data_IF_839406136428
#
_entry.id   IF_839406136428
#
_cell.length_a   1.000
_cell.length_b   1.000
_cell.length_c   1.000
_cell.angle_alpha   90.00
_cell.angle_beta   90.00
_cell.angle_gamma   90.00
#
_symmetry.space_group_name_H-M   'P 1'
#
loop_
_entity.id
_entity.type
_entity.pdbx_description
1 polymer ?
#
# COMPACT_ATOMS: atom_id res chain seq x y z
N UNK A 1 -3.15 -12.86 -0.83
CA UNK A 1 -2.88 -13.23 0.58
C UNK A 1 -3.60 -12.27 1.69
N UNK A 2 -4.03 -12.41 2.57
CA UNK A 2 -4.44 -11.91 4.08
C UNK A 2 -4.03 -12.09 5.05
N UNK A 3 -3.41 -11.20 5.78
CA UNK A 3 -2.77 -11.16 7.07
C UNK A 3 -3.54 -9.98 7.75
N UNK A 4 -3.00 -10.37 9.19
CA UNK A 4 -3.18 -8.86 10.44
C UNK A 4 -2.65 -9.28 11.62
N UNK A 5 -2.71 -8.14 12.23
CA UNK A 5 -1.91 -8.30 13.71
C UNK A 5 -2.29 -8.24 15.03
N UNK A 6 -2.61 -8.93 15.77
CA UNK A 6 -3.50 -8.55 16.77
C UNK A 6 -2.58 -8.10 18.09
N UNK A 7 -1.20 -7.40 18.07
CA UNK A 7 -0.44 -6.97 19.03
C UNK A 7 -1.35 -5.24 18.94
N UNK A 8 -1.32 -4.69 20.36
CA UNK A 8 -1.50 -4.17 20.99
C UNK A 8 -0.98 -2.62 21.02
N UNK A 9 0.41 -2.74 20.49
CA UNK A 9 1.66 -1.47 20.89
C UNK A 9 1.47 -0.81 19.24
N UNK A 10 2.88 -0.77 19.14
CA UNK A 10 3.17 0.25 18.24
C UNK A 10 3.59 -0.71 16.66
N UNK A 11 4.03 -0.29 15.86
CA UNK A 11 4.92 -1.27 14.55
C UNK A 11 3.91 -2.57 14.44
N UNK A 12 2.72 -1.97 14.70
CA UNK A 12 1.44 -3.69 14.32
C UNK A 12 1.31 -3.68 12.78
N UNK A 13 2.04 -4.31 11.97
CA UNK A 13 1.70 -4.29 10.47
C UNK A 13 0.95 -5.88 10.27
N UNK A 14 -0.19 -5.64 9.36
CA UNK A 14 -0.71 -6.51 8.70
C UNK A 14 0.03 -7.69 7.97
N UNK A 15 0.92 -6.84 6.44
CA UNK A 15 1.44 -7.36 5.43
C UNK A 15 3.16 -6.72 5.91
N UNK A 16 4.03 -7.03 6.43
CA UNK A 16 5.15 -6.48 6.29
C UNK A 16 6.43 -6.85 5.14
N UNK A 17 6.46 -6.03 3.87
CA UNK A 17 7.41 -6.89 3.08
C UNK A 17 8.79 -5.85 3.24
N UNK A 18 9.53 -6.51 3.74
CA UNK A 18 11.21 -5.97 3.51
C UNK A 18 12.16 -6.38 2.60
N UNK A 19 12.26 -5.37 1.21
CA UNK A 19 12.76 -5.55 0.04
C UNK A 19 11.83 -7.04 -0.60
N UNK A 20 13.11 -7.83 -0.91
CA UNK A 20 12.75 -9.29 -1.91
C UNK A 20 12.00 -8.52 -3.26
N UNK A 21 11.39 -10.23 -3.28
CA UNK A 21 10.38 -10.09 -4.60
C UNK A 21 9.09 -10.72 -4.04
N UNK A 22 7.89 -10.10 -4.32
CA UNK A 22 6.71 -10.51 -4.75
C UNK A 22 6.36 -11.12 -6.58
N UNK A 23 6.74 -12.28 -6.86
CA UNK A 23 5.99 -12.84 -8.45
C UNK A 23 5.04 -13.75 -8.48
N UNK A 24 4.38 -13.32 -9.72
CA UNK A 24 3.23 -13.91 -9.86
C UNK A 24 3.41 -14.44 -11.43
N UNK A 25 3.13 -15.40 -12.32
CA UNK A 25 3.41 -15.71 -13.64
C UNK A 25 2.65 -15.06 -14.08
N UNK A 26 3.00 -15.13 -15.37
CA UNK A 26 1.62 -14.96 -16.94
C UNK A 26 0.53 -14.88 -16.31
N UNK A 27 -0.09 -13.61 -16.67
CA UNK A 27 -2.07 -14.04 -16.03
C UNK A 27 -2.29 -14.07 -15.06
N UNK A 28 -1.22 -14.16 -13.93
CA UNK A 28 -1.73 -13.57 -12.64
C UNK A 28 -1.86 -12.82 -11.82
N UNK A 29 -2.01 -12.74 -10.91
CA UNK A 29 -3.11 -11.64 -10.41
C UNK A 29 -2.30 -11.84 -8.84
N UNK A 30 -1.37 -10.43 -8.19
CA UNK A 30 -1.47 -10.40 -6.52
C UNK A 30 -2.37 -9.91 -6.03
N UNK A 31 -2.82 -10.10 -5.49
CA UNK A 31 -3.54 -9.32 -4.21
C UNK A 31 -3.25 -9.74 -2.94
N UNK A 32 -2.80 -8.65 -2.19
CA UNK A 32 -2.32 -8.57 -0.61
C UNK A 32 -3.49 -7.64 0.19
N UNK A 33 -3.93 -8.21 0.98
CA UNK A 33 -5.09 -7.35 2.24
C UNK A 33 -4.24 -7.92 3.54
N UNK A 34 -3.89 -6.55 3.65
CA UNK A 34 -3.36 -6.05 5.23
C UNK A 34 -3.84 -5.30 6.44
N UNK A 35 -4.17 -5.76 7.46
CA UNK A 35 -4.97 -5.09 8.82
C UNK A 35 -3.85 -5.29 9.73
N UNK A 36 -3.42 -4.18 10.01
CA UNK A 36 -3.00 -3.44 11.53
C UNK A 36 -3.46 -3.53 12.52
N UNK A 37 -3.04 -3.94 13.72
CA UNK A 37 -3.19 -4.37 14.84
C UNK A 37 -3.33 -2.38 15.95
N UNK A 38 -2.99 -2.85 17.79
CA UNK A 38 -3.19 -1.80 18.17
C UNK A 38 -4.63 -1.54 18.77
N UNK A 39 -4.26 -0.45 20.09
CA UNK A 39 -5.27 -0.35 20.76
C UNK A 39 -5.38 1.57 21.54
N UNK A 40 -6.64 1.85 20.86
CA UNK A 40 -6.89 3.21 20.97
C UNK A 40 -6.32 4.05 22.49
N UNK A 41 -6.53 2.77 23.57
CA UNK A 41 -6.29 3.34 24.74
C UNK A 41 -4.89 3.33 24.93
N UNK A 42 -3.86 2.72 23.98
CA UNK A 42 -2.23 3.04 24.26
C UNK A 42 -2.12 4.32 23.37
N UNK A 43 -1.95 5.47 24.34
CA UNK A 43 -1.52 6.68 24.30
C UNK A 43 -0.48 7.33 23.28
N UNK A 44 0.60 6.67 23.15
CA UNK A 44 2.00 6.01 22.80
C UNK A 44 1.87 5.54 21.49
N UNK A 45 0.87 4.44 21.03
CA UNK A 45 0.62 3.58 20.01
C UNK A 45 0.50 4.45 18.89
N UNK A 46 1.95 4.01 17.90
CA UNK A 46 2.22 4.47 16.91
C UNK A 46 2.27 3.69 15.52
N UNK A 47 2.54 3.66 14.07
CA UNK A 47 3.08 3.40 13.57
C UNK A 47 1.91 1.65 13.02
N UNK A 48 0.83 1.47 13.35
CA UNK A 48 0.20 0.77 13.09
C UNK A 48 -0.39 0.69 11.47
N UNK A 49 0.58 -0.54 10.51
CA UNK A 49 0.10 0.16 9.11
C UNK A 49 -0.50 -1.40 8.64
N UNK A 50 -1.63 -1.04 7.77
CA UNK A 50 -2.32 -2.35 7.18
C UNK A 50 -1.44 -3.26 6.34
N UNK A 51 -0.18 -1.98 5.31
CA UNK A 51 0.84 -2.70 4.62
C UNK A 51 1.82 -2.07 4.35
N UNK A 52 2.56 -2.35 4.99
CA UNK A 52 4.27 -2.03 5.18
C UNK A 52 5.21 -2.39 3.98
N UNK A 53 6.01 -1.07 3.15
CA UNK A 53 6.33 -2.00 2.13
C UNK A 53 8.03 -1.30 1.72
N UNK A 54 9.13 -1.90 2.41
CA UNK A 54 10.89 -1.37 2.61
C UNK A 54 11.46 -1.78 1.48
N UNK A 55 11.45 -1.30 0.29
CA UNK A 55 11.36 -1.70 -0.60
C UNK A 55 11.19 -3.09 -1.54
N UNK A 56 12.09 -3.64 -2.61
CA UNK A 56 12.01 -5.11 -3.52
C UNK A 56 10.87 -4.83 -4.40
N UNK A 57 10.22 -5.76 -4.95
CA UNK A 57 9.67 -5.70 -6.64
C UNK A 57 8.19 -6.31 -5.86
N UNK A 58 7.88 -5.93 -6.52
CA UNK A 58 6.08 -6.71 -7.10
C UNK A 58 6.00 -6.54 -8.59
N UNK A 59 5.91 -8.46 -8.83
CA UNK A 59 5.78 -8.49 -10.38
C UNK A 59 4.26 -9.50 -10.45
N UNK A 60 4.10 -8.83 -11.61
CA UNK A 60 2.92 -10.02 -12.38
C UNK A 60 3.01 -10.05 -13.69
N UNK A 61 3.57 -11.45 -14.12
CA UNK A 61 3.51 -11.51 -15.54
C UNK A 61 5.22 -11.99 -16.04
N UNK A 62 5.12 -12.68 -16.99
CA UNK A 62 6.76 -12.73 -17.42
C UNK A 62 6.13 -12.56 -19.57
N UNK A 63 5.79 -11.49 -19.68
CA UNK A 63 5.41 -11.55 -20.69
C UNK A 63 4.11 -12.07 -21.31
N UNK A 64 3.61 -11.99 -22.80
CA UNK A 64 2.86 -12.26 -23.33
C UNK A 64 0.77 -11.08 -23.13
N UNK A 65 -0.27 -11.68 -23.69
CA UNK A 65 -1.15 -10.83 -23.65
C UNK A 65 -2.21 -11.32 -22.83
N UNK A 66 -1.91 -12.21 -21.59
CA UNK A 66 -2.89 -12.16 -20.88
C UNK A 66 -2.67 -11.00 -19.88
N UNK A 67 -3.79 -10.66 -18.94
CA UNK A 67 -4.02 -9.33 -18.33
C UNK A 67 -3.25 -10.09 -16.83
N UNK A 68 -2.15 -8.68 -16.40
CA UNK A 68 -1.86 -8.91 -15.23
C UNK A 68 -2.43 -7.66 -14.36
N UNK A 69 -2.34 -8.07 -13.03
CA UNK A 69 -3.23 -7.58 -11.97
C UNK A 69 -2.55 -7.16 -10.34
N UNK A 70 -1.98 -5.93 -10.26
CA UNK A 70 -1.58 -6.22 -8.66
C UNK A 70 -2.65 -5.14 -8.06
N UNK A 71 -3.63 -5.68 -6.59
CA UNK A 71 -4.07 -5.43 -6.22
C UNK A 71 -3.67 -5.25 -4.43
N UNK A 72 -3.48 -4.20 -3.87
CA UNK A 72 -3.26 -3.89 -2.16
C UNK A 72 -4.57 -3.17 -1.75
N UNK A 73 -4.85 -3.75 -0.74
CA UNK A 73 -5.63 -3.26 0.09
C UNK A 73 -5.07 -3.50 1.44
N UNK A 74 -4.84 -2.05 2.31
CA UNK A 74 -4.17 -1.96 3.67
C UNK A 74 -5.17 -1.28 4.60
N UNK A 75 -5.62 -1.42 5.84
CA UNK A 75 -6.35 -1.06 6.67
C UNK A 75 -5.23 -0.51 8.69
N UNK A 76 -5.12 0.59 8.35
CA UNK A 76 -4.10 0.98 9.52
C UNK A 76 -5.02 0.46 10.87
N UNK A 77 -4.05 0.96 11.67
CA UNK A 77 -4.33 0.01 13.36
C UNK A 77 -4.50 1.26 13.76
N UNK A 78 -4.93 1.05 15.08
CA UNK A 78 -5.08 1.74 15.99
C UNK A 78 -4.09 2.37 16.62
N UNK A 79 -4.30 3.55 17.29
CA UNK A 79 -2.72 3.85 18.25
C UNK A 79 -3.30 5.32 18.43
N UNK A 80 -2.97 6.09 19.96
CA UNK A 80 -3.11 7.31 20.11
C UNK A 80 -2.10 8.33 19.95
N UNK A 81 -1.09 8.43 19.70
CA UNK A 81 -0.26 8.96 18.67
C UNK A 81 -0.14 9.03 16.98
N UNK A 82 -1.01 8.46 16.39
CA UNK A 82 -0.87 8.70 14.81
C UNK A 82 0.08 7.61 14.33
N UNK A 83 0.17 8.26 12.68
CA UNK A 83 0.97 7.23 11.78
C UNK A 83 0.47 6.21 11.39
N UNK A 84 -0.78 5.67 11.66
CA UNK A 84 -1.19 4.39 11.82
C UNK A 84 -1.56 4.30 9.87
N UNK A 85 -0.95 4.18 9.30
CA UNK A 85 -1.11 4.07 7.82
C UNK A 85 -2.36 2.43 6.87
N UNK A 86 -2.89 3.03 6.23
CA UNK A 86 -3.21 1.92 5.74
C UNK A 86 -2.49 1.12 4.65
N UNK A 87 -1.95 1.73 3.47
CA UNK A 87 -0.69 1.23 3.17
C UNK A 87 0.61 2.36 3.08
N UNK A 88 1.80 2.01 3.53
CA UNK A 88 2.47 2.97 3.55
C UNK A 88 4.23 2.09 2.83
N UNK A 89 4.40 2.96 1.64
CA UNK A 89 5.70 2.75 1.04
C UNK A 89 6.70 3.71 1.30
N UNK A 90 7.92 3.09 2.71
CA UNK A 90 9.07 3.44 3.12
C UNK A 90 10.13 3.66 1.96
N UNK A 91 10.53 2.99 1.17
CA UNK A 91 11.80 2.73 0.91
C UNK A 91 11.19 2.67 -0.73
N UNK A 92 12.53 2.97 -1.84
CA UNK A 92 11.81 3.33 -3.27
C UNK A 92 11.67 1.71 -3.83
N UNK A 93 10.56 1.47 -4.15
CA UNK A 93 9.77 -0.20 -4.75
C UNK A 93 9.12 -0.09 -6.20
N UNK A 94 9.47 -0.99 -7.11
CA UNK A 94 9.03 -1.04 -8.33
C UNK A 94 7.97 -2.07 -8.68
N UNK A 95 6.55 -1.87 -8.96
CA UNK A 95 5.78 -2.85 -9.29
C UNK A 95 6.14 -2.92 -11.15
N UNK A 96 6.20 -4.57 -11.22
CA UNK A 96 6.66 -4.85 -12.82
C UNK A 96 5.30 -5.68 -13.15
N UNK A 97 4.54 -4.76 -14.06
CA UNK A 97 3.33 -5.29 -15.07
C UNK A 97 3.46 -5.79 -16.50
N UNK A 98 4.49 -7.43 -16.36
CA UNK A 98 5.01 -7.71 -17.36
C UNK A 98 4.64 -8.40 -18.22
N UNK A 99 3.55 -8.23 -18.90
CA UNK A 99 2.46 -8.12 -20.46
C UNK A 99 1.98 -7.28 -21.12
N UNK A 100 1.51 -7.40 -22.52
CA UNK A 100 1.28 -6.63 -23.35
C UNK A 100 -0.14 -5.86 -23.19
N UNK A 101 -0.92 -6.52 -22.41
CA UNK A 101 -2.64 -6.13 -21.92
C UNK A 101 -2.33 -4.87 -22.10
N UNK A 102 -3.04 -4.05 -22.57
CA UNK A 102 -3.52 -2.60 -22.14
C UNK A 102 -4.32 -2.53 -20.68
N UNK A 103 -5.12 -3.36 -20.37
CA UNK A 103 -5.62 -3.62 -19.17
C UNK A 103 -4.96 -3.95 -18.22
N UNK A 104 -3.21 -4.36 -18.14
CA UNK A 104 -3.04 -4.33 -16.94
C UNK A 104 -2.73 -3.61 -15.98
N UNK A 105 -3.36 -3.75 -14.60
CA UNK A 105 -3.09 -2.66 -13.73
C UNK A 105 -2.40 -2.59 -12.58
N UNK A 106 -2.10 -1.97 -11.87
CA UNK A 106 -2.16 -1.77 -10.46
C UNK A 106 -3.01 -0.78 -9.68
N UNK A 107 -3.20 -1.19 -8.27
CA UNK A 107 -4.67 -0.89 -8.17
C UNK A 107 -4.27 -0.72 -6.06
N UNK A 108 -4.42 0.49 -6.02
CA UNK A 108 -5.06 0.35 -3.98
C UNK A 108 -6.52 0.13 -4.17
N UNK A 109 -6.90 -0.27 -3.20
CA UNK A 109 -8.10 -0.37 -3.17
C UNK A 109 -8.70 -0.77 -1.85
N UNK A 110 -9.89 0.03 -1.57
CA UNK A 110 -10.50 0.30 0.11
C UNK A 110 -9.44 0.17 0.86
N UNK A 111 -8.59 1.27 0.94
CA UNK A 111 -7.59 1.15 2.06
C UNK A 111 -7.71 2.68 2.74
N UNK A 112 -7.67 2.14 4.31
CA UNK A 112 -8.10 3.15 5.66
C UNK A 112 -6.53 3.71 6.25
N UNK A 113 -6.68 4.90 6.45
CA UNK A 113 -5.91 5.36 7.86
C UNK A 113 -6.66 4.84 8.77
N UNK A 114 -5.60 4.44 9.88
CA UNK A 114 -5.63 4.32 11.36
C UNK A 114 -6.68 5.49 12.55
N UNK A 115 -7.29 4.85 13.77
CA UNK A 115 -7.20 5.73 14.09
C UNK A 115 -6.07 6.21 15.42
N UNK A 116 -6.79 7.12 15.45
CA UNK A 116 -5.95 8.37 16.84
C UNK A 116 -5.35 9.80 16.45
N UNK A 117 -4.09 9.75 16.63
CA UNK A 117 -3.34 11.16 16.75
C UNK A 117 -3.26 11.58 15.07
N UNK A 118 -2.11 12.24 14.87
CA UNK A 118 -2.16 12.51 13.69
C UNK A 118 -1.74 11.69 12.37
N UNK A 119 -1.32 12.29 10.99
CA UNK A 119 -0.66 11.67 9.95
C UNK A 119 -1.04 9.68 10.10
N UNK A 120 -2.42 9.68 9.60
CA UNK A 120 -3.05 8.49 9.42
C UNK A 120 -3.31 8.63 7.47
N UNK A 121 -2.95 8.33 6.91
CA UNK A 121 -3.40 8.32 5.47
C UNK A 121 -3.68 6.83 4.82
N UNK A 122 -4.46 6.47 4.26
CA UNK A 122 -4.87 5.65 3.85
C UNK A 122 -3.82 5.15 2.81
N UNK A 123 -3.04 5.81 1.58
CA UNK A 123 -1.79 5.44 1.25
C UNK A 123 -1.26 6.23 1.14
N UNK A 124 0.53 5.94 1.50
CA UNK A 124 1.38 6.65 1.81
C UNK A 124 2.70 6.14 0.70
N UNK A 125 2.44 6.50 -0.57
CA UNK A 125 3.34 5.88 -1.32
C UNK A 125 5.12 7.26 -0.97
N UNK A 126 5.98 6.36 -0.76
CA UNK A 126 7.28 6.77 -0.52
C UNK A 126 7.66 6.87 -2.50
N UNK A 127 9.07 6.68 -2.71
CA UNK A 127 9.07 6.37 -4.52
C UNK A 127 8.67 5.30 -4.53
N UNK A 128 8.14 5.43 -5.77
CA UNK A 128 7.08 4.35 -6.33
C UNK A 128 7.52 4.10 -7.90
N UNK A 129 7.39 3.50 -8.09
CA UNK A 129 7.45 3.67 -9.95
C UNK A 129 6.47 1.92 -9.97
N UNK A 130 5.69 2.24 -11.45
CA UNK A 130 5.15 1.57 -12.25
C UNK A 130 5.56 1.28 -13.79
N UNK A 131 6.07 0.29 -13.77
CA UNK A 131 6.69 0.12 -15.01
C UNK A 131 5.94 0.53 -16.30
N UNK A 132 4.75 0.19 -16.36
CA UNK A 132 3.44 0.30 -17.25
C UNK A 132 2.10 -0.03 -16.85
N UNK A 133 1.38 0.38 -17.34
CA UNK A 133 -0.24 0.09 -17.06
C UNK A 133 -0.84 0.93 -16.46
N UNK A 134 -2.03 0.69 -15.97
CA UNK A 134 -2.69 1.64 -15.08
C UNK A 134 -2.57 1.72 -13.92
N UNK A 135 -2.58 2.50 -13.20
CA UNK A 135 -2.26 2.80 -11.74
C UNK A 135 -3.81 3.49 -11.51
N UNK A 136 -4.15 2.36 -10.83
CA UNK A 136 -5.97 3.59 -9.67
C UNK A 136 -5.64 3.14 -8.33
N UNK A 137 -6.02 4.17 -7.96
CA UNK A 137 -6.40 4.38 -6.52
C UNK A 137 -8.02 4.78 -6.51
N UNK A 138 -8.81 3.89 -5.12
CA UNK A 138 -10.36 3.39 -5.50
C UNK A 138 -10.39 3.35 -3.73
N UNK A 139 -11.68 4.31 -3.93
CA UNK A 139 -12.49 4.45 -2.06
C UNK A 139 -10.82 4.01 -0.92
N UNK A 140 -10.14 5.32 -1.10
CA UNK A 140 -9.35 6.02 -0.38
C UNK A 140 -9.50 6.82 0.86
N UNK A 141 -9.69 6.35 2.38
CA UNK A 141 -10.02 7.46 3.10
C UNK A 141 -8.64 7.83 4.53
N UNK A 142 -8.38 8.79 4.75
CA UNK A 142 -7.51 9.21 5.77
C UNK A 142 -8.45 8.72 6.91
N UNK A 143 -7.76 8.27 8.16
CA UNK A 143 -8.19 7.90 9.39
C UNK A 143 -8.27 9.11 10.59
N UNK A 144 -7.68 8.99 12.09
CA UNK A 144 -7.39 9.66 12.78
C UNK A 144 -8.73 10.35 13.76
N UNK A 145 -8.68 11.09 14.79
CA UNK A 145 -9.98 11.89 15.55
C UNK A 145 -10.04 13.10 15.01
N UNK A 146 -11.40 13.57 15.96
CA UNK A 146 -11.78 15.09 15.73
C UNK A 146 -10.95 15.78 15.63
N UNK A 147 -10.65 15.49 16.18
CA UNK A 147 -8.97 16.86 16.68
C UNK A 147 -7.49 16.41 16.25
N UNK A 148 -7.95 15.49 15.14
CA UNK A 148 -6.21 15.17 14.34
C UNK A 148 -6.42 15.77 13.12
N UNK A 149 -4.58 16.43 12.95
CA UNK A 149 -4.84 16.87 11.49
C UNK A 149 -4.12 15.59 10.63
N UNK A 150 -3.82 16.19 9.18
CA UNK A 150 -2.83 15.59 7.93
C UNK A 150 -2.96 14.00 8.15
N UNK A 151 -4.66 13.59 8.25
CA UNK A 151 -5.15 11.95 7.75
C UNK A 151 -5.75 12.44 6.45
N UNK A 152 -4.98 12.19 5.14
CA UNK A 152 -5.34 11.91 3.92
C UNK A 152 -5.85 10.79 3.60
N UNK A 153 -6.44 10.70 2.50
CA UNK A 153 -7.33 9.40 1.39
C UNK A 153 -5.38 9.25 1.22
N UNK A 154 -4.67 10.08 0.11
CA UNK A 154 -3.98 9.57 -0.49
C UNK A 154 -2.62 11.16 -0.12
N UNK A 155 -1.40 10.43 0.42
CA UNK A 155 -0.25 11.37 0.85
C UNK A 155 0.56 11.30 -0.37
N UNK A 156 1.14 11.89 -1.47
CA UNK A 156 2.34 11.38 -2.10
C UNK A 156 3.03 12.68 -1.59
N UNK A 157 4.68 12.59 -1.50
CA UNK A 157 5.74 12.67 -0.50
C UNK A 157 6.55 12.74 -1.23
N UNK A 158 6.87 11.74 -2.57
CA UNK A 158 7.46 11.90 -2.91
C UNK A 158 7.56 11.05 -4.14
N UNK A 159 8.45 10.98 -5.20
CA UNK A 159 8.12 10.42 -6.64
C UNK A 159 7.61 8.91 -7.53
N UNK A 160 6.44 9.35 -7.67
CA UNK A 160 5.42 8.60 -7.98
C UNK A 160 6.05 8.55 -10.07
N UNK A 161 6.19 7.41 -9.93
CA UNK A 161 6.68 7.38 -11.48
C UNK A 161 6.00 6.52 -12.61
N UNK A 162 5.64 7.02 -13.60
CA UNK A 162 5.28 6.16 -14.56
C UNK A 162 5.97 5.90 -15.98
N UNK A 163 6.11 4.98 -16.23
CA UNK A 163 7.02 4.73 -17.92
C UNK A 163 5.78 4.69 -18.96
N UNK A 164 5.94 6.20 -19.23
CA UNK A 164 4.69 6.43 -20.96
C UNK A 164 6.06 5.79 -22.05
N UNK A 165 5.78 4.41 -22.22
CA UNK A 165 6.19 4.23 -23.56
C UNK A 165 5.36 4.79 -25.01
N UNK A 166 5.86 5.86 -25.56
CA UNK A 166 5.35 6.26 -26.93
C UNK A 166 5.73 5.01 -28.41
N UNK A 167 4.65 4.71 -28.38
CA UNK A 167 5.10 3.55 -29.51
C UNK A 167 5.39 4.62 -30.67
N UNK A 168 6.53 4.22 -30.97
CA UNK A 168 6.87 5.17 -32.64
C UNK A 168 5.97 4.10 -33.27
#
# INVERSE_FOLDING_TARGET
MSAGSFGTGSFEFGIYQNGGNITVGNGGSVTLIGMAGGIYSNSTGLSNEGIRIEGGTITAGNGGSAVNTIALTGIGGTGGSGTNYGINITVSTTAFLNGTSNSDSFSFINCAGGAGGNNNDGVRPGTFTLNRGTLFFQNIVGGGTTSSNTNNGIRILATVWFSWNRRR
#
